data_IF_445051744464
#
_entry.id   IF_445051744464
#
_cell.length_a   1.000
_cell.length_b   1.000
_cell.length_c   1.000
_cell.angle_alpha   90.00
_cell.angle_beta   90.00
_cell.angle_gamma   90.00
#
_symmetry.space_group_name_H-M   'P 1'
#
loop_
_entity.id
_entity.type
_entity.pdbx_description
1 polymer ?
#
# COMPACT_ATOMS: atom_id res chain seq x y z
N UNK A 1 -22.09 -5.85 -7.93
CA UNK A 1 -21.72 -6.26 -9.12
C UNK A 1 -20.80 -7.40 -8.57
N UNK A 2 -21.00 -8.61 -9.13
CA UNK A 2 -20.13 -9.51 -8.80
C UNK A 2 -19.12 -9.50 -9.69
N UNK A 3 -17.56 -9.29 -9.40
CA UNK A 3 -16.68 -9.61 -10.03
C UNK A 3 -16.04 -11.18 -9.63
N UNK A 4 -15.63 -12.12 -11.14
CA UNK A 4 -15.47 -13.24 -10.73
C UNK A 4 -13.90 -12.74 -10.95
N UNK A 5 -12.52 -12.87 -10.61
CA UNK A 5 -11.11 -13.37 -10.72
C UNK A 5 -10.52 -14.57 -10.16
N UNK A 6 -9.06 -14.42 -10.64
CA UNK A 6 -8.41 -15.70 -10.08
C UNK A 6 -7.39 -14.85 -9.88
N UNK A 7 -6.41 -14.83 -8.87
CA UNK A 7 -4.95 -14.45 -8.37
C UNK A 7 -4.02 -15.38 -8.37
N UNK A 8 -2.94 -14.58 -8.71
CA UNK A 8 -2.05 -15.34 -9.15
C UNK A 8 -0.68 -14.60 -8.29
N UNK A 9 0.16 -15.37 -7.45
CA UNK A 9 1.54 -14.95 -6.56
C UNK A 9 2.93 -15.84 -7.69
N UNK A 10 3.87 -14.66 -7.44
CA UNK A 10 5.25 -15.40 -7.74
C UNK A 10 6.21 -14.83 -6.94
N UNK A 11 6.53 -15.53 -6.10
CA UNK A 11 7.76 -15.07 -4.96
C UNK A 11 9.04 -15.17 -6.06
N UNK A 12 9.95 -14.29 -5.66
CA UNK A 12 11.46 -14.78 -5.83
C UNK A 12 12.01 -14.07 -4.56
N UNK A 13 13.11 -14.84 -4.14
CA UNK A 13 14.01 -14.45 -2.85
C UNK A 13 15.62 -14.52 -3.00
N UNK A 14 16.17 -13.23 -3.09
CA UNK A 14 17.63 -13.07 -2.66
C UNK A 14 18.00 -12.38 -1.63
N UNK A 15 19.47 -12.72 -1.39
CA UNK A 15 19.94 -12.00 0.09
C UNK A 15 21.50 -12.47 0.17
N UNK A 16 21.83 -11.44 1.04
CA UNK A 16 23.52 -11.91 1.61
C UNK A 16 23.05 -11.89 3.48
N UNK A 17 24.03 -12.07 4.00
CA UNK A 17 23.89 -12.24 5.43
C UNK A 17 23.30 -11.35 6.13
N UNK A 18 22.94 -9.84 5.75
CA UNK A 18 22.15 -8.84 6.39
C UNK A 18 20.91 -8.56 5.62
N UNK A 19 21.17 -9.27 4.54
CA UNK A 19 19.52 -8.41 4.11
C UNK A 19 19.12 -9.39 2.86
N UNK A 20 17.56 -9.47 2.95
CA UNK A 20 16.84 -10.19 2.39
C UNK A 20 15.98 -9.32 1.35
N UNK A 21 15.77 -9.80 0.04
CA UNK A 21 14.89 -9.33 -0.82
C UNK A 21 14.10 -10.36 -1.21
N UNK A 22 12.59 -9.70 -1.20
CA UNK A 22 11.62 -10.67 -1.72
C UNK A 22 10.80 -9.71 -3.10
N UNK A 23 10.80 -9.91 -4.15
CA UNK A 23 10.26 -9.84 -4.95
C UNK A 23 8.66 -10.82 -5.42
N UNK A 24 7.74 -9.61 -5.28
CA UNK A 24 6.65 -10.60 -5.25
C UNK A 24 5.97 -9.88 -6.34
N UNK A 25 5.17 -10.49 -7.28
CA UNK A 25 4.22 -10.30 -8.58
C UNK A 25 3.21 -10.53 -8.39
N UNK A 26 1.84 -9.84 -7.85
CA UNK A 26 0.79 -10.07 -7.48
C UNK A 26 -0.20 -10.41 -9.06
N UNK A 27 -1.00 -10.78 -9.44
CA UNK A 27 -2.21 -10.18 -10.33
C UNK A 27 -3.18 -10.60 -10.49
N UNK A 28 -3.98 -10.19 -10.90
CA UNK A 28 -6.01 -10.42 -10.91
C UNK A 28 -6.30 -10.45 -11.93
N UNK A 29 -6.61 -11.20 -12.20
CA UNK A 29 -7.55 -11.69 -13.79
C UNK A 29 -8.81 -11.68 -14.01
N UNK A 30 -9.27 -11.15 -14.44
CA UNK A 30 -11.15 -10.68 -14.66
C UNK A 30 -11.53 -11.46 -15.85
N UNK A 31 -12.37 -12.45 -14.96
CA UNK A 31 -12.40 -13.91 -15.91
C UNK A 31 -14.46 -13.34 -15.57
N UNK A 32 -14.94 -12.04 -15.64
CA UNK A 32 -16.81 -11.78 -15.89
C UNK A 32 -16.44 -11.86 -17.27
N UNK A 33 -17.75 -11.71 -17.95
CA UNK A 33 -18.43 -11.26 -18.98
C UNK A 33 -18.93 -10.27 -19.68
N UNK A 34 -18.88 -9.26 -18.96
CA UNK A 34 -18.98 -8.06 -19.13
C UNK A 34 -17.98 -7.57 -19.26
N UNK A 35 -17.56 -6.01 -20.05
CA UNK A 35 -16.48 -5.14 -19.66
C UNK A 35 -16.76 -4.49 -17.91
N UNK A 36 -16.24 -4.07 -17.55
CA UNK A 36 -16.19 -3.06 -16.29
C UNK A 36 -15.64 -1.81 -16.34
N UNK A 37 -16.81 -0.58 -16.42
CA UNK A 37 -15.86 0.77 -16.11
C UNK A 37 -15.80 1.00 -15.54
N UNK A 38 -14.57 1.62 -15.18
CA UNK A 38 -13.87 2.52 -14.04
C UNK A 38 -14.87 3.43 -13.10
N UNK A 39 -15.82 3.70 -13.89
CA UNK A 39 -16.84 4.38 -13.33
C UNK A 39 -18.07 3.88 -12.69
N UNK A 40 -18.16 2.42 -12.58
CA UNK A 40 -18.86 1.49 -12.33
C UNK A 40 -18.15 0.53 -10.51
N UNK A 41 -16.73 0.14 -11.44
CA UNK A 41 -16.19 -0.37 -10.01
C UNK A 41 -14.54 -0.11 -10.36
N UNK A 42 -13.78 -0.35 -9.58
CA UNK A 42 -12.67 -0.75 -9.92
C UNK A 42 -11.75 -1.50 -9.46
N UNK A 43 -11.05 -2.48 -9.65
CA UNK A 43 -10.31 -3.81 -8.86
C UNK A 43 -8.98 -3.72 -9.52
N UNK A 44 -7.93 -3.63 -8.11
CA UNK A 44 -6.37 -3.54 -8.55
C UNK A 44 -5.80 -4.38 -8.10
N UNK A 45 -4.62 -4.87 -7.86
CA UNK A 45 -4.34 -6.16 -6.82
C UNK A 45 -3.44 -5.22 -5.91
N UNK A 46 -3.40 -5.33 -4.60
CA UNK A 46 -3.12 -4.61 -3.46
C UNK A 46 -2.14 -5.85 -2.20
N UNK A 47 -1.26 -5.84 -2.49
CA UNK A 47 -0.58 -6.19 -1.21
C UNK A 47 0.12 -5.81 -0.29
N UNK A 48 0.25 -6.26 1.06
CA UNK A 48 0.60 -6.01 1.91
C UNK A 48 1.95 -6.35 3.28
N UNK A 49 2.27 -5.95 4.09
CA UNK A 49 3.22 -6.68 4.74
C UNK A 49 2.89 -6.16 6.11
N UNK A 50 2.85 -7.33 6.85
CA UNK A 50 2.06 -6.73 7.96
C UNK A 50 3.18 -7.51 9.48
N UNK A 51 3.15 -6.15 10.64
CA UNK A 51 4.18 -6.54 11.42
C UNK A 51 3.20 -6.60 13.08
N UNK A 52 3.75 -7.21 13.57
CA UNK A 52 3.29 -6.49 15.13
C UNK A 52 3.68 -5.44 15.91
N UNK A 53 2.85 -4.89 16.40
CA UNK A 53 2.95 -3.47 17.37
C UNK A 53 3.13 -3.37 18.62
N UNK A 54 3.41 -4.45 18.99
CA UNK A 54 4.02 -5.29 20.69
C UNK A 54 5.15 -4.10 20.87
N UNK A 55 5.91 -3.96 19.79
CA UNK A 55 6.93 -2.82 19.85
C UNK A 55 6.92 -1.78 19.06
N UNK A 56 8.18 -0.23 19.56
CA UNK A 56 8.12 0.58 19.04
C UNK A 56 8.77 0.79 17.41
N UNK A 57 8.26 1.34 16.35
CA UNK A 57 8.26 1.57 15.31
C UNK A 57 8.45 2.26 14.49
N UNK A 58 8.77 2.92 13.29
CA UNK A 58 8.91 4.17 12.96
C UNK A 58 8.11 3.90 11.47
N UNK A 59 7.41 4.32 10.89
CA UNK A 59 7.24 4.32 9.22
C UNK A 59 7.81 5.50 8.94
N UNK A 60 8.62 5.48 7.13
CA UNK A 60 9.63 6.48 6.84
C UNK A 60 9.10 6.32 5.39
N UNK A 61 8.87 7.35 4.57
CA UNK A 61 9.00 7.52 3.51
C UNK A 61 9.44 9.00 2.78
N UNK A 62 9.39 9.22 1.88
CA UNK A 62 10.10 10.37 0.82
C UNK A 62 8.71 10.93 0.79
N UNK A 63 8.58 12.17 1.09
CA UNK A 63 7.39 13.03 0.98
C UNK A 63 7.73 14.92 0.25
N UNK A 64 7.59 15.49 -0.57
CA UNK A 64 7.82 16.68 -1.20
C UNK A 64 7.03 17.23 -0.57
N UNK A 65 5.59 17.32 -0.21
CA UNK A 65 4.90 17.99 0.20
C UNK A 65 3.70 17.06 1.14
N UNK A 66 3.52 18.22 2.18
CA UNK A 66 2.27 17.10 3.24
C UNK A 66 1.26 16.90 2.38
N UNK A 67 0.63 17.21 1.54
CA UNK A 67 -0.40 17.04 0.70
C UNK A 67 -0.61 15.54 -0.30
N UNK A 68 0.30 15.28 0.19
CA UNK A 68 1.18 13.46 -0.40
C UNK A 68 0.71 12.63 0.53
N UNK A 69 0.38 13.36 1.41
CA UNK A 69 -0.20 11.86 2.16
C UNK A 69 -1.56 12.68 3.13
N UNK A 70 -2.58 11.44 3.33
CA UNK A 70 -3.67 11.96 4.07
C UNK A 70 -4.58 10.69 4.57
N UNK A 71 -5.47 11.15 5.26
CA UNK A 71 -5.60 10.03 6.25
C UNK A 71 -7.40 9.58 5.36
N UNK A 72 -7.52 7.90 5.71
CA UNK A 72 -8.18 7.37 4.70
C UNK A 72 -9.25 6.58 5.72
N UNK A 73 -9.28 6.81 7.37
CA UNK A 73 -10.39 6.40 7.63
C UNK A 73 -10.59 8.08 8.76
N UNK A 74 -11.38 7.84 9.62
CA UNK A 74 -12.02 9.12 10.49
C UNK A 74 -11.76 9.43 11.77
N UNK A 75 -10.35 8.18 12.15
CA UNK A 75 -9.12 8.42 12.87
C UNK A 75 -7.74 9.55 12.33
N UNK A 76 -7.46 10.71 12.65
CA UNK A 76 -6.56 11.73 11.86
C UNK A 76 -5.55 11.31 12.43
N UNK A 77 -4.01 10.93 11.76
CA UNK A 77 -2.63 10.88 12.32
C UNK A 77 -2.26 11.64 11.18
N UNK A 78 -2.41 11.97 9.79
CA UNK A 78 -1.78 12.53 8.39
C UNK A 78 -0.89 13.61 9.66
N UNK A 79 -1.58 14.49 10.04
CA UNK A 79 -1.02 15.59 10.71
C UNK A 79 0.19 15.41 11.88
N UNK A 80 -0.29 13.97 12.76
CA UNK A 80 0.92 13.37 13.76
C UNK A 80 2.57 13.47 13.08
N UNK A 81 2.20 13.27 11.52
CA UNK A 81 3.58 12.57 10.52
C UNK A 81 4.41 13.79 10.90
N UNK A 82 6.22 13.60 10.92
CA UNK A 82 6.90 14.80 11.09
C UNK A 82 7.56 14.82 10.03
N UNK A 83 7.24 15.79 8.88
CA UNK A 83 7.92 15.94 7.92
C UNK A 83 9.34 16.75 8.60
N UNK A 84 10.90 16.29 7.86
CA UNK A 84 12.11 16.56 7.82
C UNK A 84 12.85 16.27 6.60
N UNK A 85 13.22 17.54 5.71
CA UNK A 85 14.55 17.05 5.12
C UNK A 85 13.97 16.05 3.84
N UNK A 86 12.66 16.61 3.27
CA UNK A 86 11.65 15.51 2.39
C UNK A 86 11.14 14.09 2.72
N UNK A 87 11.53 14.11 4.10
CA UNK A 87 10.78 12.62 4.27
C UNK A 87 9.84 12.99 5.81
N UNK A 88 8.85 11.78 5.50
CA UNK A 88 7.76 11.82 6.29
C UNK A 88 8.65 11.00 7.60
N UNK A 89 7.94 11.16 8.71
CA UNK A 89 8.41 9.91 9.81
C UNK A 89 6.86 9.73 10.54
N UNK A 90 6.54 8.64 10.44
CA UNK A 90 5.38 8.56 11.21
C UNK A 90 5.87 7.60 12.41
N UNK A 91 5.60 7.53 14.23
CA UNK A 91 5.45 6.91 14.83
C UNK A 91 4.60 6.09 15.12
N UNK A 92 4.75 4.58 14.78
CA UNK A 92 3.71 3.54 14.75
C UNK A 92 3.83 3.24 16.68
N UNK A 93 2.08 3.75 17.19
CA UNK A 93 2.16 3.25 18.92
C UNK A 93 2.38 1.84 18.90
N UNK A 94 3.14 1.63 20.18
CA UNK A 94 3.38 0.43 20.11
C UNK A 94 1.81 -0.34 20.65
N UNK A 95 1.03 0.13 21.55
CA UNK A 95 0.03 -0.44 22.18
C UNK A 95 -0.94 -0.76 21.09
N UNK A 96 -0.96 -0.49 19.93
CA UNK A 96 -2.03 -0.49 18.98
C UNK A 96 -3.76 0.15 19.42
N UNK A 97 -3.76 0.66 19.89
CA UNK A 97 -4.92 1.50 20.30
C UNK A 97 -5.68 2.14 19.25
N UNK A 98 -5.24 2.97 18.03
CA UNK A 98 -5.63 3.44 17.56
C UNK A 98 -5.87 2.89 15.93
N UNK A 99 -7.08 2.63 15.69
CA UNK A 99 -7.42 2.24 13.88
C UNK A 99 -6.93 3.12 13.20
N UNK A 100 -6.06 3.19 12.34
CA UNK A 100 -6.41 4.31 11.10
C UNK A 100 -5.45 3.44 9.51
N UNK A 101 -5.97 4.89 9.08
CA UNK A 101 -5.48 4.13 7.35
C UNK A 101 -4.81 5.58 6.90
N UNK A 102 -3.58 5.53 6.48
CA UNK A 102 -3.35 6.57 5.47
C UNK A 102 -3.06 6.59 4.02
N UNK A 103 -3.23 7.42 3.47
CA UNK A 103 -2.91 6.58 1.75
C UNK A 103 -1.81 7.78 1.37
N UNK A 104 -1.00 7.13 0.54
CA UNK A 104 0.50 7.94 -0.07
C UNK A 104 0.60 8.26 -1.41
N UNK A 105 -0.06 9.44 -2.15
CA UNK A 105 0.31 9.67 -3.39
C UNK A 105 1.34 8.96 -4.03
N UNK A 106 0.91 8.96 -5.65
CA UNK A 106 1.25 8.16 -6.36
C UNK A 106 2.52 8.81 -6.88
N UNK A 107 3.19 10.10 -6.38
CA UNK A 107 4.59 10.66 -6.56
C UNK A 107 5.60 9.58 -5.58
N UNK A 108 5.09 9.71 -4.08
CA UNK A 108 5.99 8.40 -3.13
C UNK A 108 6.42 7.21 -3.49
N UNK A 109 8.11 6.98 -3.89
CA UNK A 109 8.94 5.96 -4.61
C UNK A 109 8.71 4.63 -3.41
N UNK A 110 8.86 4.82 -2.57
CA UNK A 110 9.00 3.58 -1.75
C UNK A 110 8.30 3.95 0.08
N UNK A 111 7.76 3.07 0.30
CA UNK A 111 7.84 3.19 1.96
C UNK A 111 8.85 2.47 2.89
N UNK A 112 9.21 2.83 4.31
CA UNK A 112 9.88 1.34 4.90
C UNK A 112 9.33 1.79 6.14
N UNK A 113 9.41 0.67 7.27
CA UNK A 113 9.10 0.69 8.16
C UNK A 113 10.20 -0.29 9.32
N UNK A 114 11.29 0.71 10.02
CA UNK A 114 11.98 0.25 11.12
C UNK A 114 11.10 0.10 12.23
N UNK A 115 11.67 -1.72 12.35
CA UNK A 115 11.06 -1.61 14.23
C UNK A 115 12.40 -2.01 14.69
N UNK A 116 12.56 -0.85 15.53
CA UNK A 116 13.79 -0.12 16.49
C UNK A 116 14.57 -1.02 17.64
N UNK A 117 13.36 -1.55 18.05
CA UNK A 117 14.04 -2.90 18.89
C UNK A 117 14.49 -4.08 18.39
N UNK A 118 14.36 -4.52 17.15
CA UNK A 118 15.25 -5.55 16.44
C UNK A 118 15.95 -5.06 15.40
N UNK A 119 16.01 -4.08 15.37
CA UNK A 119 17.23 -3.33 14.42
C UNK A 119 16.76 -3.63 12.66
N UNK A 120 15.78 -4.31 12.65
CA UNK A 120 15.18 -4.00 11.35
C UNK A 120 14.77 -3.31 10.34
N UNK A 121 15.18 -2.95 9.38
CA UNK A 121 14.86 -2.06 8.43
C UNK A 121 13.72 -2.65 7.40
N UNK A 122 12.43 -2.69 6.73
CA UNK A 122 11.88 -3.53 5.73
C UNK A 122 11.58 -2.08 4.96
N UNK A 123 12.15 -2.61 3.67
CA UNK A 123 11.57 -1.09 2.08
C UNK A 123 10.89 -1.75 1.32
N UNK A 124 9.79 -1.25 1.04
CA UNK A 124 8.94 -1.74 -0.32
C UNK A 124 8.70 -0.60 -1.08
N UNK A 125 9.23 -1.26 -2.64
CA UNK A 125 9.02 -0.67 -3.70
C UNK A 125 8.37 -1.19 -4.11
N UNK A 126 7.23 -0.04 -4.96
CA UNK A 126 6.69 -1.29 -6.04
C UNK A 126 6.77 -0.67 -7.45
N UNK A 127 6.61 -1.32 -8.66
CA UNK A 127 6.55 -0.67 -9.84
C UNK A 127 5.33 0.20 -10.54
N UNK A 128 5.83 1.24 -11.31
CA UNK A 128 5.18 2.47 -11.94
C UNK A 128 3.98 1.65 -12.29
N UNK A 129 2.77 2.24 -12.17
CA UNK A 129 1.66 1.55 -13.41
C UNK A 129 1.59 2.11 -14.56
N UNK A 130 1.13 1.22 -15.10
CA UNK A 130 1.35 1.95 -16.64
C UNK A 130 0.53 3.36 -16.91
N UNK A 131 0.89 4.21 -17.92
CA UNK A 131 0.19 5.41 -17.86
C UNK A 131 -1.06 5.24 -17.99
N UNK A 132 -1.37 4.85 -18.87
CA UNK A 132 -3.01 4.69 -19.11
C UNK A 132 -4.02 4.26 -17.70
N UNK A 133 -3.03 3.35 -17.07
CA UNK A 133 -4.13 3.13 -15.67
C UNK A 133 -4.03 4.34 -14.54
N UNK A 134 -4.50 4.25 -13.69
CA UNK A 134 -5.10 4.76 -12.66
C UNK A 134 -4.76 4.32 -10.91
N UNK A 135 -4.39 4.69 -9.84
CA UNK A 135 -4.59 3.84 -8.84
C UNK A 135 -6.18 4.44 -8.01
N UNK A 136 -6.55 3.16 -7.49
CA UNK A 136 -7.47 3.88 -7.23
C UNK A 136 -7.73 4.62 -5.93
N UNK A 137 -8.77 4.15 -5.48
CA UNK A 137 -9.29 5.28 -4.10
C UNK A 137 -9.16 3.54 -3.09
N UNK A 138 -8.72 3.39 -1.91
CA UNK A 138 -8.35 1.85 -0.97
C UNK A 138 -9.30 2.89 0.34
N UNK A 139 -9.93 3.93 0.65
CA UNK A 139 -10.93 4.07 1.41
C UNK A 139 -12.11 3.49 2.03
N UNK A 140 -12.20 3.32 3.30
CA UNK A 140 -13.12 2.65 3.63
C UNK A 140 -14.57 3.19 3.86
N UNK A 141 -15.26 3.48 2.73
CA UNK A 141 -16.51 4.41 2.78
C UNK A 141 -17.82 3.66 2.05
N UNK A 142 -18.90 4.05 2.61
CA UNK A 142 -19.87 3.26 2.26
C UNK A 142 -20.32 3.28 1.03
N UNK A 143 -21.19 2.28 0.51
CA UNK A 143 -21.48 2.09 -1.12
C UNK A 143 -21.91 3.03 -1.26
N UNK A 144 -21.61 3.79 -2.91
CA UNK A 144 -22.72 4.76 -3.35
C UNK A 144 -21.68 6.13 -3.28
N UNK A 145 -20.92 6.65 -2.39
CA UNK A 145 -20.07 7.67 -1.92
C UNK A 145 -18.76 7.22 -2.97
N UNK A 146 -18.54 8.38 -3.59
CA UNK A 146 -17.73 9.18 -4.93
C UNK A 146 -16.40 8.77 -4.40
N UNK A 147 -15.57 8.03 -4.99
CA UNK A 147 -14.38 8.31 -4.88
C UNK A 147 -13.17 8.98 -4.44
N UNK A 148 -12.38 9.24 -3.91
CA UNK A 148 -11.25 10.42 -3.75
C UNK A 148 -10.16 9.87 -5.26
N UNK A 149 -10.32 11.44 -5.90
CA UNK A 149 -9.63 11.61 -7.24
C UNK A 149 -8.27 11.13 -6.85
N UNK A 150 -7.65 11.41 -5.83
CA UNK A 150 -6.89 10.94 -5.33
C UNK A 150 -6.13 9.94 -5.41
N UNK A 151 -5.34 8.98 -6.28
CA UNK A 151 -5.06 7.18 -6.05
C UNK A 151 -3.80 7.19 -4.70
N UNK A 152 -3.76 6.08 -4.42
CA UNK A 152 -3.05 5.79 -3.42
C UNK A 152 -1.86 4.52 -4.10
N UNK A 153 -0.50 5.05 -3.86
CA UNK A 153 0.56 4.13 -4.67
C UNK A 153 0.56 2.93 -3.84
N UNK A 154 0.52 3.86 -2.17
CA UNK A 154 1.52 3.72 -0.54
C UNK A 154 0.24 3.30 0.36
N UNK A 155 0.09 2.25 1.30
CA UNK A 155 -0.85 2.85 2.61
C UNK A 155 -0.17 2.65 3.57
N UNK A 156 -0.40 2.78 4.99
CA UNK A 156 0.21 2.79 6.40
C UNK A 156 -1.34 1.89 6.89
N UNK A 157 -1.87 1.27 7.53
CA UNK A 157 -2.70 0.78 7.91
C UNK A 157 -2.15 -0.10 9.55
N UNK A 158 -2.54 0.60 10.86
CA UNK A 158 -2.84 0.22 11.73
C UNK A 158 -3.72 -0.09 12.72
N UNK A 159 -3.71 -1.27 13.00
CA UNK A 159 -5.19 -1.99 13.73
C UNK A 159 -4.93 -1.98 15.19
N UNK A 160 -6.15 -1.73 15.80
CA UNK A 160 -6.37 -1.82 17.59
C UNK A 160 -6.47 -3.38 17.85
N UNK A 161 -6.19 -4.38 16.82
CA UNK A 161 -5.97 -5.55 17.82
C UNK A 161 -4.50 -6.40 17.67
N UNK A 162 -3.64 -4.97 17.40
CA UNK A 162 -2.08 -5.27 18.14
C UNK A 162 -0.91 -5.37 16.37
N UNK A 163 -1.38 -5.02 15.29
CA UNK A 163 -1.02 -5.12 14.26
C UNK A 163 -0.93 -3.69 13.28
N UNK A 164 -0.10 -3.84 12.28
CA UNK A 164 0.53 -2.55 11.54
C UNK A 164 0.79 -3.39 9.75
N UNK A 165 0.41 -2.35 9.15
CA UNK A 165 0.91 -3.10 7.73
C UNK A 165 0.83 -1.73 6.95
N UNK A 166 2.18 -1.91 6.02
CA UNK A 166 2.47 -1.30 5.04
C UNK A 166 2.32 -1.78 3.60
N UNK A 167 1.79 -1.38 2.99
CA UNK A 167 0.82 -1.59 2.03
C UNK A 167 1.19 -1.65 0.31
N UNK A 168 1.30 -1.65 -0.22
CA UNK A 168 1.57 -1.36 -2.16
C UNK A 168 0.15 -1.21 -3.23
N UNK A 169 -0.24 -0.84 -3.69
CA UNK A 169 -1.59 -0.50 -4.74
C UNK A 169 -1.04 -1.19 -5.74
N UNK A 170 -1.79 -1.96 -7.05
CA UNK A 170 -1.57 -1.50 -8.25
C UNK A 170 -2.47 -0.86 -8.87
N UNK A 171 -2.33 -0.56 -10.11
CA UNK A 171 -3.31 0.37 -11.31
C UNK A 171 -4.25 -0.61 -11.69
N UNK A 172 -5.42 0.36 -12.24
CA UNK A 172 -6.77 0.08 -12.50
C UNK A 172 -7.04 0.82 -13.66
N UNK A 173 -7.01 0.02 -15.30
CA UNK A 173 -7.52 1.17 -16.32
C UNK A 173 -9.12 1.24 -16.63
N UNK A 174 -9.18 2.41 -17.67
CA UNK A 174 -10.69 2.97 -17.40
C UNK A 174 -11.42 1.87 -17.79
N UNK A 175 -10.72 0.71 -18.40
CA UNK A 175 -12.13 -0.45 -18.78
C UNK A 175 -11.37 -1.55 -18.34
N UNK A 176 -11.96 -2.51 -17.82
CA UNK A 176 -11.31 -4.07 -17.25
C UNK A 176 -11.81 -5.16 -18.45
N UNK A 177 -11.63 -5.09 -19.50
CA UNK A 177 -12.57 -6.44 -20.23
C UNK A 177 -12.12 -8.07 -19.73
N UNK A 178 -13.34 -8.64 -20.37
CA UNK A 178 -12.99 -10.19 -19.71
C UNK A 178 -11.38 -10.55 -20.63
N UNK A 179 -10.71 -11.22 -19.15
CA UNK A 179 -9.45 -11.71 -19.49
C UNK A 179 -7.96 -10.80 -19.42
N UNK A 180 -8.89 -9.48 -18.98
CA UNK A 180 -7.15 -8.08 -18.67
C UNK A 180 -6.88 -9.14 -17.06
N UNK A 181 -5.61 -9.25 -17.52
CA UNK A 181 -4.65 -9.23 -16.33
C UNK A 181 -4.27 -8.04 -15.44
N UNK A 182 -4.35 -7.71 -14.32
CA UNK A 182 -3.70 -6.61 -13.86
C UNK A 182 -2.72 -6.80 -12.64
N UNK A 183 -1.72 -6.66 -12.40
CA UNK A 183 -0.54 -6.99 -11.45
C UNK A 183 0.06 -5.66 -11.35
N UNK A 184 0.71 -6.02 -9.82
CA UNK A 184 1.84 -5.26 -8.98
C UNK A 184 2.45 -6.13 -8.75
N UNK A 185 4.10 -5.09 -9.40
CA UNK A 185 5.52 -5.83 -8.78
C UNK A 185 5.86 -4.95 -7.41
N UNK A 186 6.01 -5.89 -6.30
CA UNK A 186 6.65 -5.55 -5.39
C UNK A 186 8.14 -5.67 -4.92
N UNK A 187 8.97 -5.10 -4.74
CA UNK A 187 10.20 -5.44 -4.03
C UNK A 187 9.59 -4.99 -2.67
N UNK A 188 10.05 -6.14 -1.31
CA UNK A 188 10.78 -5.94 0.07
C UNK A 188 11.40 -6.19 0.35
N UNK A 189 12.55 -5.21 0.71
CA UNK A 189 14.14 -5.94 1.30
C UNK A 189 13.94 -5.40 2.63
N UNK A 190 14.28 -6.19 3.53
CA UNK A 190 14.95 -6.93 4.92
C UNK A 190 16.30 -6.47 5.58
N UNK A 191 16.38 -5.91 6.35
CA UNK A 191 17.78 -5.60 6.38
C UNK A 191 17.57 -5.13 7.84
N UNK A 192 19.09 -6.11 8.37
CA UNK A 192 19.89 -5.82 9.91
C UNK A 192 20.49 -4.51 9.74
N UNK A 193 19.74 -3.94 11.01
CA UNK A 193 21.27 -2.25 11.17
C UNK A 193 22.15 -2.60 12.84
#
# INVERSE_FOLDING_TARGET
>A
VRAHVIFQFIFRVAGDENKVIVRVNESVTYIGKNALHSSEAMIAPWTLCQFDTDYRGKVIFPCSDPSELWDLYSETVAGECLFRNEMMEMEVPADGKKRFQIGLAPSVPWIAFHHIQHGLIVTRTAQKIDPVQSYIDIRDADPGCQPDARGVRFSVYNDNSGFMEIEAVGGCPEIIQPGTVLSVEVETSYRLV
#
